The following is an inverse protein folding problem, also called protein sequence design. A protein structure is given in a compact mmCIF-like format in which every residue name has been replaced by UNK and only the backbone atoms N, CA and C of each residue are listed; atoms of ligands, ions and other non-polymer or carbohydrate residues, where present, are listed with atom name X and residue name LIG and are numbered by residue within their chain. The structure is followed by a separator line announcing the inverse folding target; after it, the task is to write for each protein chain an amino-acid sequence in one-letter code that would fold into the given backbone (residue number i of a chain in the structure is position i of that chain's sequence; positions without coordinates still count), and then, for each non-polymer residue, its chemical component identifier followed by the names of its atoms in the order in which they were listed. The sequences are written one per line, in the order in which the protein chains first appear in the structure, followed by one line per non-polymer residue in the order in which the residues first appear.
data_IF_325733316176
#
_entry.id   IF_325733316176
#
_cell.length_a   1.000
_cell.length_b   1.000
_cell.length_c   1.000
_cell.angle_alpha   90.00
_cell.angle_beta   90.00
_cell.angle_gamma   90.00
#
_symmetry.space_group_name_H-M   'P 1'
#
loop_
_entity.id
_entity.type
_entity.pdbx_description
1 polymer ?
#
# COMPACT_ATOMS: atom_id res chain seq x y z
N UNK A 1 -6.30 -1.15 -10.54
CA UNK A 1 -6.10 -0.64 -9.61
C UNK A 1 -6.64 -2.29 -8.54
N UNK A 2 -5.18 -2.47 -7.69
CA UNK A 2 -5.03 -3.41 -6.86
C UNK A 2 -5.92 -3.06 -5.40
N UNK A 3 -6.51 -3.54 -4.23
CA UNK A 3 -7.06 -3.26 -3.00
C UNK A 3 -6.79 -4.52 -2.16
N UNK A 4 -6.63 -4.13 -1.08
CA UNK A 4 -6.07 -5.18 -0.04
C UNK A 4 -5.34 -5.20 0.61
N UNK A 5 -4.77 -6.00 2.25
CA UNK A 5 -4.21 -6.12 3.05
C UNK A 5 -2.80 -6.10 2.68
N UNK A 6 -1.81 -5.75 3.42
CA UNK A 6 -0.53 -5.48 3.39
C UNK A 6 0.04 -7.15 3.92
N UNK A 7 -0.03 -7.35 4.49
CA UNK A 7 0.35 -9.14 5.22
C UNK A 7 -1.51 -9.53 5.61
N UNK A 8 -1.80 -11.16 5.64
CA UNK A 8 -2.80 -11.29 6.47
C UNK A 8 -2.95 -12.58 7.06
N UNK A 9 -3.38 -13.64 7.66
CA UNK A 9 -3.66 -14.17 8.71
C UNK A 9 -3.70 -14.06 10.14
N UNK A 10 -4.47 -13.18 10.41
CA UNK A 10 -4.35 -12.54 11.77
C UNK A 10 -3.74 -11.15 12.29
N UNK A 11 -4.27 -10.17 10.92
CA UNK A 11 -3.60 -8.71 10.75
C UNK A 11 -4.78 -8.64 11.94
N UNK A 12 -4.47 -7.47 12.68
CA UNK A 12 -5.44 -6.84 13.53
C UNK A 12 -4.80 -5.38 13.51
N UNK A 13 -6.16 -4.16 13.34
CA UNK A 13 -5.14 -2.93 13.30
C UNK A 13 -6.48 -1.95 13.75
N UNK A 14 -6.09 -1.10 14.63
CA UNK A 14 -6.55 0.26 15.14
C UNK A 14 -6.48 1.26 14.84
N UNK A 15 -7.38 2.26 14.62
CA UNK A 15 -7.31 3.28 13.90
C UNK A 15 -8.08 4.59 15.25
N UNK A 16 -6.96 5.22 15.59
CA UNK A 16 -6.96 6.12 16.75
C UNK A 16 -6.38 7.10 16.29
N UNK A 17 -6.50 8.64 17.46
CA UNK A 17 -5.96 9.64 16.97
C UNK A 17 -5.90 10.18 15.38
N UNK A 18 -6.78 9.40 14.11
CA UNK A 18 -6.50 9.95 12.53
C UNK A 18 -4.73 8.93 12.44
N UNK A 19 -4.80 8.13 13.26
CA UNK A 19 -3.77 7.18 12.73
C UNK A 19 -3.84 5.81 12.72
N UNK A 20 -2.90 5.04 12.13
CA UNK A 20 -2.88 3.62 12.15
C UNK A 20 -1.73 2.88 13.08
N UNK A 21 -2.64 2.14 13.58
CA UNK A 21 -1.87 1.11 14.92
C UNK A 21 -2.20 -0.05 14.72
N UNK A 22 -1.11 -1.14 14.21
CA UNK A 22 -1.11 -2.65 13.83
C UNK A 22 -0.72 -3.06 15.44
N UNK A 23 -2.31 -3.71 15.78
CA UNK A 23 -1.76 -4.18 17.00
C UNK A 23 -1.91 -6.06 16.94
N UNK A 24 -2.22 -6.26 16.02
CA UNK A 24 -1.20 -8.17 16.05
C UNK A 24 -0.97 -7.48 14.14
N UNK A 25 0.29 -8.10 13.75
CA UNK A 25 0.61 -8.57 12.85
C UNK A 25 0.00 -9.63 11.85
N UNK A 26 -0.25 -9.63 10.47
CA UNK A 26 -0.76 -10.86 9.91
C UNK A 26 1.02 -12.38 9.39
N UNK A 27 0.47 -13.29 9.73
CA UNK A 27 1.53 -14.27 9.82
C UNK A 27 1.90 -14.20 8.19
N UNK A 28 1.27 -14.00 7.20
CA UNK A 28 1.73 -14.26 5.73
C UNK A 28 1.79 -13.29 4.95
N UNK A 29 2.72 -12.75 4.65
CA UNK A 29 3.13 -11.87 3.27
C UNK A 29 2.05 -11.80 2.43
N UNK A 30 2.08 -10.64 1.82
CA UNK A 30 0.93 -10.91 0.31
C UNK A 30 2.36 -10.09 -0.89
N UNK A 31 3.71 -9.73 -0.60
CA UNK A 31 4.95 -8.71 -1.16
C UNK A 31 5.68 -10.28 -0.72
N UNK A 32 5.68 -10.73 -2.33
CA UNK A 32 6.41 -12.00 -2.07
C UNK A 32 7.24 -11.89 -3.61
N UNK A 33 8.89 -12.47 -3.02
CA UNK A 33 10.00 -12.61 -4.15
C UNK A 33 9.40 -13.04 -5.65
N UNK A 34 8.77 -14.20 -5.22
CA UNK A 34 8.62 -15.15 -6.42
C UNK A 34 7.23 -15.75 -5.67
N UNK A 35 6.34 -15.49 -6.85
CA UNK A 35 4.71 -15.57 -7.20
C UNK A 35 4.56 -17.20 -7.56
N UNK A 36 3.41 -18.17 -6.83
CA UNK A 36 3.40 -19.66 -7.45
C UNK A 36 2.93 -19.69 -8.87
N UNK A 37 1.82 -18.41 -9.37
CA UNK A 37 1.16 -18.55 -11.05
C UNK A 37 0.89 -16.66 -10.57
N UNK A 38 1.33 -16.41 -12.06
CA UNK A 38 1.35 -15.13 -12.49
C UNK A 38 0.01 -14.76 -13.23
N UNK A 39 -1.10 -14.34 -12.44
CA UNK A 39 -2.19 -13.83 -12.82
C UNK A 39 -2.54 -12.68 -13.44
N UNK A 40 -1.14 -11.48 -12.91
CA UNK A 40 -0.98 -10.41 -13.62
C UNK A 40 0.66 -10.20 -13.89
N UNK A 41 1.07 -9.82 -15.29
CA UNK A 41 2.50 -9.48 -15.18
C UNK A 41 2.48 -7.71 -14.96
N UNK A 42 3.07 -8.06 -14.12
CA UNK A 42 3.99 -6.69 -14.07
C UNK A 42 5.17 -5.91 -15.15
N UNK A 43 5.61 -7.03 -15.72
CA UNK A 43 6.34 -6.58 -16.73
C UNK A 43 5.42 -5.96 -18.07
N UNK A 44 4.55 -6.65 -18.79
CA UNK A 44 3.72 -6.53 -19.64
C UNK A 44 2.92 -4.94 -19.57
N UNK A 45 2.42 -5.03 -17.67
CA UNK A 45 2.16 -3.74 -17.81
C UNK A 45 3.28 -2.52 -17.79
N UNK A 46 4.27 -3.07 -17.69
CA UNK A 46 5.03 -1.58 -17.46
C UNK A 46 5.34 -1.28 -19.37
N UNK A 47 5.66 -2.18 -19.96
CA UNK A 47 5.95 -2.30 -21.22
C UNK A 47 4.59 -1.84 -22.06
N UNK A 48 3.47 -1.74 -21.50
CA UNK A 48 2.32 -0.95 -22.67
C UNK A 48 2.18 0.26 -21.51
N UNK A 49 2.78 0.63 -20.33
CA UNK A 49 2.51 2.32 -19.96
C UNK A 49 1.07 1.92 -19.27
N UNK A 50 0.89 1.11 -18.92
CA UNK A 50 -0.27 0.87 -17.49
C UNK A 50 0.00 1.59 -16.36
N UNK A 51 -0.96 2.23 -15.23
CA UNK A 51 -0.85 3.29 -14.46
C UNK A 51 -1.45 1.84 -13.60
N UNK A 52 -0.64 1.17 -12.79
CA UNK A 52 -0.90 0.29 -11.72
C UNK A 52 -0.24 0.47 -10.62
N UNK A 53 -1.37 0.80 -9.55
CA UNK A 53 -1.46 1.00 -8.12
C UNK A 53 -2.31 0.47 -7.27
N UNK A 54 -1.84 -0.41 -6.29
CA UNK A 54 -1.91 -1.21 -5.24
C UNK A 54 -2.04 -0.48 -3.86
N UNK A 55 -3.19 -0.53 -2.98
CA UNK A 55 -3.45 0.43 -2.25
C UNK A 55 -3.78 -0.75 -0.61
N UNK A 56 -3.12 -0.50 0.37
CA UNK A 56 -3.28 -1.26 1.34
C UNK A 56 -3.60 -0.66 2.67
N UNK A 57 -3.81 -1.14 3.35
CA UNK A 57 -4.32 -0.12 4.93
C UNK A 57 -3.17 1.13 5.71
N UNK A 58 -1.70 0.60 5.27
CA UNK A 58 -0.50 0.88 5.55
C UNK A 58 0.23 1.45 4.57
N UNK A 59 0.35 1.37 2.80
CA UNK A 59 1.05 2.32 2.03
C UNK A 59 0.16 2.08 1.08
N UNK A 60 0.00 3.03 -0.15
CA UNK A 60 0.06 3.03 -1.28
C UNK A 60 1.24 2.85 -2.00
N UNK A 61 1.27 1.55 -2.97
CA UNK A 61 2.26 1.25 -3.93
C UNK A 61 2.04 1.48 -5.68
N UNK A 62 2.80 2.38 -6.40
CA UNK A 62 3.09 2.27 -7.52
C UNK A 62 3.78 1.51 -8.21
N UNK A 63 3.76 0.78 -9.66
CA UNK A 63 4.12 0.11 -10.11
C UNK A 63 5.32 1.02 -11.19
N UNK A 64 6.35 0.84 -10.80
CA UNK A 64 7.70 1.69 -11.68
C UNK A 64 8.42 1.22 -12.52
N UNK A 65 9.36 1.57 -13.08
CA UNK A 65 10.41 0.93 -14.07
C UNK A 65 11.22 -0.29 -13.80
N UNK A 66 11.38 0.13 -12.28
CA UNK A 66 12.26 -0.63 -11.50
C UNK A 66 12.18 -1.45 -11.04
N UNK A 67 10.53 -1.49 -10.62
CA UNK A 67 10.13 -2.31 -9.34
C UNK A 67 8.70 -1.28 -8.64
N UNK A 68 8.24 -1.98 -7.23
CA UNK A 68 7.33 -0.89 -6.91
C UNK A 68 7.57 -0.11 -5.69
N UNK A 69 7.28 0.77 -6.01
CA UNK A 69 7.42 2.38 -5.29
C UNK A 69 6.48 2.66 -4.09
N UNK A 70 6.68 2.85 -3.02
CA UNK A 70 5.88 3.74 -2.00
C UNK A 70 5.73 5.28 -2.10
N UNK A 71 4.50 5.83 -2.31
CA UNK A 71 3.92 6.45 -2.43
C UNK A 71 3.23 7.72 -1.41
N UNK A 72 2.45 6.33 -1.03
CA UNK A 72 1.83 7.07 0.28
C UNK A 72 2.30 5.95 1.71
N UNK A 73 1.94 6.75 2.83
CA UNK A 73 2.56 5.91 3.88
C UNK A 73 0.83 6.68 5.07
N UNK A 74 0.45 5.66 5.58
CA UNK A 74 -0.46 5.48 6.58
C UNK A 74 0.18 6.39 7.72
N UNK A 75 -0.52 7.18 8.54
CA UNK A 75 -0.19 7.91 9.69
C UNK A 75 0.32 6.82 10.78
N UNK A 76 0.94 7.21 11.51
CA UNK A 76 1.65 6.06 12.71
C UNK A 76 2.55 4.88 12.33
N UNK A 77 2.15 4.15 10.89
CA UNK A 77 3.19 3.73 10.37
C UNK A 77 4.63 3.95 9.77
N UNK A 78 5.76 3.25 10.26
CA UNK A 78 7.35 3.14 10.11
C UNK A 78 7.14 2.46 8.82
N UNK A 79 7.93 3.07 7.78
CA UNK A 79 8.28 2.63 6.70
C UNK A 79 9.28 1.07 6.61
N UNK A 80 10.33 1.45 7.80
CA UNK A 80 11.45 0.57 7.74
C UNK A 80 10.63 -0.69 8.26
N UNK A 81 9.97 -0.63 9.66
CA UNK A 81 9.46 -1.83 10.77
C UNK A 81 8.09 -2.11 9.73
N UNK A 82 7.20 -1.61 9.31
CA UNK A 82 6.06 -1.72 8.94
C UNK A 82 5.67 -2.32 7.86
N UNK A 83 6.30 -1.79 6.93
CA UNK A 83 6.54 -1.85 5.05
C UNK A 83 7.44 -2.49 4.76
N UNK A 84 8.95 -1.98 4.94
CA UNK A 84 10.03 -2.86 4.29
C UNK A 84 10.40 -4.27 5.16
N UNK A 85 10.46 -4.77 6.12
CA UNK A 85 10.42 -5.44 6.72
C UNK A 85 9.07 -6.85 7.06
N UNK A 86 8.15 -6.15 6.45
CA UNK A 86 6.95 -7.57 6.03
C UNK A 86 6.78 -7.07 4.71
N UNK A 87 7.82 -6.83 3.50
CA UNK A 87 7.90 -7.15 2.42
C UNK A 87 9.05 -8.30 1.99
N UNK A 88 8.91 -9.08 0.86
CA UNK A 88 10.18 -10.32 0.19
C UNK A 88 11.12 -9.32 -0.40
N UNK A 89 10.83 -8.40 -0.72
CA UNK A 89 11.72 -7.68 -1.46
C UNK A 89 12.21 -6.12 -0.85
N UNK A 90 13.07 -5.81 -1.90
CA UNK A 90 13.41 -4.29 -1.71
C UNK A 90 12.30 -3.22 -2.60
N UNK A 91 11.71 -2.38 -1.54
CA UNK A 91 10.73 -1.68 -2.05
C UNK A 91 11.40 -0.20 -2.05
N UNK A 92 11.08 0.90 -3.10
CA UNK A 92 10.98 1.97 -3.32
C UNK A 92 10.87 3.05 -2.92
N UNK A 93 11.06 3.90 -2.25
CA UNK A 93 10.57 4.99 -1.67
C UNK A 93 10.69 5.80 -2.69
N UNK A 94 9.06 6.81 -2.88
CA UNK A 94 9.23 7.87 -3.79
C UNK A 94 9.70 9.10 -3.47
N UNK A 95 10.72 9.93 -4.18
CA UNK A 95 11.11 11.05 -3.47
C UNK A 95 9.90 12.08 -3.07
N UNK A 96 8.87 11.88 -3.59
CA UNK A 96 7.12 12.75 -3.01
C UNK A 96 6.57 11.84 -2.32
N UNK A 97 6.98 11.01 -1.57
CA UNK A 97 6.31 10.23 -0.70
C UNK A 97 6.12 11.02 0.67
N UNK A 98 4.24 10.78 0.42
CA UNK A 98 3.46 11.88 1.28
C UNK A 98 2.66 10.75 2.34
N UNK A 99 2.66 11.62 3.32
CA UNK A 99 1.34 10.76 4.50
C UNK A 99 -0.01 10.59 3.57
N UNK A 100 -0.54 9.51 3.90
CA UNK A 100 -2.47 9.58 3.36
C UNK A 100 -3.09 10.25 4.13
N UNK A 101 -3.88 11.24 3.56
CA UNK A 101 -4.62 11.55 4.36
C UNK A 101 -5.41 11.15 5.53
N UNK A 102 -4.81 12.22 6.62
CA UNK A 102 -5.68 11.25 8.18
C UNK A 102 -6.89 11.24 8.51
N UNK A 103 -7.94 11.97 7.17
CA UNK A 103 -9.61 11.92 7.42
C UNK A 103 -9.80 10.59 7.59
N UNK A 104 -8.77 9.93 6.82
CA UNK A 104 -9.26 8.30 6.38
C UNK A 104 -9.29 7.52 7.31
N UNK A 105 -8.49 7.96 8.43
CA UNK A 105 -8.40 6.93 9.54
C UNK A 105 -8.87 7.32 10.97
N UNK A 106 -10.32 8.32 10.22
CA UNK A 106 -11.10 8.52 11.60
C UNK A 106 -12.37 8.11 10.94
N UNK A 107 -13.06 8.19 12.15
CA UNK A 107 -14.82 7.81 11.81
C UNK A 107 -15.80 9.27 11.11
N UNK A 108 -15.39 10.36 11.00
CA UNK A 108 -15.85 11.55 10.40
C UNK A 108 -16.17 11.08 8.36
N UNK A 109 -16.79 11.47 8.15
CA UNK A 109 -17.48 11.77 6.74
C UNK A 109 -16.26 12.48 6.21
N UNK A 110 -15.51 12.24 5.46
CA UNK A 110 -14.52 12.72 4.55
C UNK A 110 -14.52 13.34 3.76
N UNK A 111 -16.18 13.53 3.39
CA UNK A 111 -16.64 14.70 2.30
C UNK A 111 -15.77 14.79 0.85
N UNK A 112 -15.88 13.30 0.85
CA UNK A 112 -14.66 13.02 -1.18
C UNK A 112 -15.71 13.76 -1.86
N UNK A 113 -15.24 14.66 -2.86
CA UNK A 113 -15.79 15.28 -4.34
C UNK A 113 -15.00 14.49 -5.19
N UNK A 114 -15.83 14.11 -5.89
CA UNK A 114 -14.95 13.26 -6.98
C UNK A 114 -14.95 14.10 -8.05
N UNK A 115 -13.72 14.21 -8.99
CA UNK A 115 -13.76 15.25 -10.32
C UNK A 115 -14.53 14.88 -11.04
N UNK A 116 -15.28 15.81 -11.95
CA UNK A 116 -15.81 15.26 -13.16
C UNK A 116 -15.16 14.19 -14.28
N UNK A 117 -15.76 13.30 -14.94
CA UNK A 117 -15.64 12.72 -15.74
C UNK A 117 -14.96 13.99 -17.42
N UNK A 118 -13.76 13.87 -17.58
CA UNK A 118 -12.88 14.70 -18.41
C UNK A 118 -13.36 14.09 -19.80
#
# INVERSE_FOLDING_TARGET
MFSGTFTTAGLNLEMEDRSLHIRNEGKVRKFVDQVEHVTFSGRHARERGQDVTAVTERCVLRLGTDGWIVTEIAPGVDFDRDVQARCGFRLHRSSDMRSMDPSLFAPEPINLKLQPAT
#
